data_IF_658672732584
#
_entry.id   IF_658672732584
#
_cell.length_a   1.000
_cell.length_b   1.000
_cell.length_c   1.000
_cell.angle_alpha   90.00
_cell.angle_beta   90.00
_cell.angle_gamma   90.00
#
_symmetry.space_group_name_H-M   'P 1'
#
loop_
_entity.id
_entity.type
_entity.pdbx_description
1 polymer ?
#
# COMPACT_ATOMS: atom_id res chain seq x y z
N UNK A 1 16.39 -20.76 72.82
CA UNK A 1 15.04 -21.13 73.09
C UNK A 1 14.46 -21.39 71.36
N UNK A 2 14.46 -22.24 71.13
CA UNK A 2 13.63 -23.44 70.22
C UNK A 2 12.17 -22.91 70.14
N UNK A 3 11.68 -23.00 69.14
CA UNK A 3 10.84 -24.02 68.83
C UNK A 3 10.44 -24.07 67.27
N UNK A 4 10.36 -25.68 66.73
CA UNK A 4 10.07 -26.35 65.97
C UNK A 4 8.68 -26.51 66.54
N UNK A 5 7.68 -26.12 65.12
CA UNK A 5 5.92 -26.85 65.36
C UNK A 5 6.22 -27.05 63.69
N UNK A 6 6.11 -28.18 63.58
CA UNK A 6 5.08 -29.48 63.15
C UNK A 6 4.05 -29.04 61.78
N UNK A 7 4.01 -28.98 60.58
CA UNK A 7 3.10 -29.04 59.84
C UNK A 7 3.03 -30.46 59.68
N UNK A 8 1.97 -30.99 59.13
CA UNK A 8 1.09 -31.89 58.86
C UNK A 8 1.14 -31.88 57.93
N UNK A 9 1.12 -32.74 57.06
CA UNK A 9 0.75 -33.37 55.59
C UNK A 9 -0.70 -33.21 55.40
N UNK A 10 -1.13 -32.22 54.60
CA UNK A 10 -2.60 -32.78 54.15
C UNK A 10 -2.54 -33.15 52.67
N UNK A 11 -2.45 -33.94 51.79
CA UNK A 11 -2.38 -34.05 50.00
C UNK A 11 -3.81 -33.95 49.74
N UNK A 12 -3.91 -32.93 49.13
CA UNK A 12 -4.90 -32.61 48.33
C UNK A 12 -4.39 -33.01 46.81
N UNK A 13 -4.46 -33.88 46.45
CA UNK A 13 -4.99 -34.40 44.89
C UNK A 13 -5.25 -33.08 44.12
N UNK A 14 -5.22 -32.22 43.53
CA UNK A 14 -5.87 -31.75 42.64
C UNK A 14 -6.14 -31.75 41.25
N UNK A 15 -6.92 -32.70 40.59
CA UNK A 15 -6.63 -32.94 39.38
C UNK A 15 -7.42 -31.81 38.56
N UNK A 16 -5.88 -31.37 37.89
CA UNK A 16 -6.00 -29.87 37.19
C UNK A 16 -6.83 -30.88 35.68
N UNK A 17 -7.93 -31.11 35.56
CA UNK A 17 -8.57 -30.49 34.29
C UNK A 17 -8.00 -30.26 33.43
N UNK A 18 -6.78 -30.51 32.47
CA UNK A 18 -6.72 -29.39 31.47
C UNK A 18 -7.25 -29.72 30.26
N UNK A 19 -8.09 -28.09 30.73
CA UNK A 19 -9.22 -27.92 29.33
C UNK A 19 -7.94 -27.74 28.41
N UNK A 20 -7.90 -28.55 27.26
CA UNK A 20 -7.10 -28.20 26.06
C UNK A 20 -8.39 -27.12 25.69
N UNK A 21 -8.35 -25.82 25.88
CA UNK A 21 -8.91 -24.64 25.09
C UNK A 21 -8.61 -24.68 23.95
N UNK A 22 -8.94 -25.15 23.15
CA UNK A 22 -8.60 -25.01 21.24
C UNK A 22 -8.91 -23.80 20.99
N UNK A 23 -7.48 -22.75 21.38
CA UNK A 23 -8.01 -21.67 20.86
C UNK A 23 -7.92 -21.67 19.76
N UNK A 24 -9.57 -21.59 19.02
CA UNK A 24 -10.45 -20.93 17.59
C UNK A 24 -9.01 -19.80 17.52
N UNK A 25 -8.11 -19.79 16.57
CA UNK A 25 -7.48 -18.79 16.00
C UNK A 25 -8.52 -18.24 15.23
N UNK A 26 -8.99 -16.64 15.54
CA UNK A 26 -9.77 -15.82 15.11
C UNK A 26 -9.70 -15.90 13.72
N UNK A 27 -10.38 -16.57 12.76
CA UNK A 27 -10.13 -16.23 11.51
C UNK A 27 -10.58 -14.79 11.00
N UNK A 28 -10.01 -13.66 11.79
CA UNK A 28 -9.95 -12.30 11.09
C UNK A 28 -9.04 -12.41 10.15
N UNK A 29 -8.88 -11.88 9.48
CA UNK A 29 -8.03 -11.49 7.86
C UNK A 29 -7.09 -11.15 8.72
N UNK A 30 -5.76 -10.86 8.40
CA UNK A 30 -4.88 -10.56 8.72
C UNK A 30 -4.61 -8.98 8.16
N UNK A 31 -5.07 -8.80 7.46
CA UNK A 31 -5.11 -7.41 6.92
C UNK A 31 -6.44 -6.69 6.69
N UNK A 32 -6.36 -5.54 6.54
CA UNK A 32 -7.82 -4.63 6.11
C UNK A 32 -7.73 -4.82 4.96
N UNK A 33 -8.82 -4.27 4.28
CA UNK A 33 -9.18 -4.06 2.76
C UNK A 33 -9.35 -2.95 2.36
N UNK A 34 -8.16 -2.65 1.52
CA UNK A 34 -7.69 -1.34 1.36
C UNK A 34 -8.06 -0.54 -0.69
N UNK A 35 -8.34 0.44 -0.20
CA UNK A 35 -8.99 0.92 -1.53
C UNK A 35 -7.75 2.07 -2.22
N UNK A 36 -7.14 2.16 -3.27
CA UNK A 36 -6.81 2.95 -3.87
C UNK A 36 -8.16 4.54 -3.73
N UNK A 37 -8.13 5.30 -3.33
CA UNK A 37 -8.57 6.38 -3.40
C UNK A 37 -9.25 7.48 -4.75
N UNK A 38 -7.96 7.08 -5.61
CA UNK A 38 -8.00 7.12 -6.94
C UNK A 38 -8.80 6.47 -7.94
N UNK A 39 -9.34 5.01 -7.71
CA UNK A 39 -10.43 4.54 -8.32
C UNK A 39 -11.59 5.13 -8.59
N UNK A 40 -11.73 5.97 -7.20
CA UNK A 40 -13.03 6.61 -6.93
C UNK A 40 -13.09 7.92 -6.78
N UNK A 41 -11.88 8.12 -7.75
CA UNK A 41 -11.97 10.38 -7.90
C UNK A 41 -12.91 11.25 -8.36
N UNK A 42 -13.65 10.98 -9.07
CA UNK A 42 -14.97 11.53 -9.61
C UNK A 42 -16.08 11.29 -8.73
N UNK A 43 -16.39 10.40 -7.74
CA UNK A 43 -17.04 10.26 -6.28
C UNK A 43 -16.49 11.11 -5.15
N UNK A 44 -15.08 10.84 -5.23
CA UNK A 44 -14.26 11.36 -4.18
C UNK A 44 -14.29 13.15 -4.65
N UNK A 45 -14.71 14.12 -5.47
CA UNK A 45 -14.33 14.85 -5.99
C UNK A 45 -16.17 15.87 -5.91
N UNK A 46 -16.89 15.21 -6.10
CA UNK A 46 -18.12 15.46 -5.77
C UNK A 46 -18.75 15.64 -4.61
N UNK A 47 -18.48 14.24 -3.82
CA UNK A 47 -19.16 13.92 -2.40
C UNK A 47 -17.89 13.55 -1.56
N UNK A 48 -16.68 13.73 -1.05
CA UNK A 48 -15.93 12.63 -0.29
C UNK A 48 -16.55 11.86 0.58
N UNK A 49 -17.52 12.80 1.36
CA UNK A 49 -18.16 11.53 2.81
C UNK A 49 -19.08 10.71 2.40
N UNK A 50 -19.97 11.20 1.93
CA UNK A 50 -21.32 9.97 1.32
C UNK A 50 -20.15 9.11 0.40
N UNK A 51 -19.10 8.88 -0.53
CA UNK A 51 -18.05 8.25 -0.82
C UNK A 51 -17.43 6.99 -0.13
N UNK A 52 -17.26 7.74 0.68
CA UNK A 52 -16.35 7.14 2.47
C UNK A 52 -17.53 6.38 2.69
N UNK A 53 -18.37 6.99 3.03
CA UNK A 53 -19.81 5.50 3.57
C UNK A 53 -20.21 4.62 2.97
N UNK A 54 -20.04 4.96 1.70
CA UNK A 54 -20.16 4.02 0.68
C UNK A 54 -19.31 3.11 0.74
N UNK A 55 -18.46 3.49 0.58
CA UNK A 55 -17.12 2.22 0.57
C UNK A 55 -17.12 1.70 2.01
N UNK A 56 -17.50 1.92 3.07
CA UNK A 56 -17.40 1.61 4.06
C UNK A 56 -18.82 0.11 4.01
N UNK A 57 -19.53 0.30 3.99
CA UNK A 57 -21.18 -0.14 3.47
C UNK A 57 -20.34 -1.27 2.32
N UNK A 58 -19.67 -1.26 1.48
CA UNK A 58 -18.87 -1.90 0.64
C UNK A 58 -18.21 -2.86 1.45
N UNK A 59 -17.41 -2.54 2.46
CA UNK A 59 -16.47 -3.42 2.97
C UNK A 59 -15.05 -2.96 3.20
N UNK A 60 -14.73 -2.39 2.52
CA UNK A 60 -13.53 -1.44 2.45
C UNK A 60 -13.04 -0.80 4.10
N UNK A 61 -12.01 -0.82 4.03
CA UNK A 61 -12.11 -0.53 6.07
C UNK A 61 -10.43 0.45 5.81
N UNK A 62 -9.63 0.47 4.47
CA UNK A 62 -8.02 1.27 5.27
C UNK A 62 -8.39 1.66 3.68
N UNK A 63 -7.33 2.66 3.57
CA UNK A 63 -7.44 4.14 1.96
C UNK A 63 -5.81 4.13 1.86
N UNK A 64 -5.59 4.25 0.71
CA UNK A 64 -4.63 4.98 -0.01
C UNK A 64 -4.50 6.22 -0.70
N UNK A 65 -4.52 7.28 -0.04
CA UNK A 65 -4.95 8.47 -0.52
C UNK A 65 -3.99 9.05 -1.64
N UNK A 66 -4.58 10.04 -2.44
CA UNK A 66 -4.20 10.57 -3.20
C UNK A 66 -3.98 12.43 -3.44
N UNK A 67 -3.66 12.94 -4.57
CA UNK A 67 -3.73 14.50 -4.24
C UNK A 67 -3.72 15.22 -3.20
N UNK A 68 -2.83 15.38 -2.34
CA UNK A 68 -2.85 16.42 -1.48
C UNK A 68 -2.49 17.94 -2.05
N UNK A 69 -3.26 18.63 -2.42
CA UNK A 69 -2.90 19.74 -2.17
C UNK A 69 -2.07 20.66 -1.06
N UNK A 70 -0.50 20.85 -1.47
CA UNK A 70 0.15 21.53 -0.96
C UNK A 70 0.44 22.57 -0.36
N UNK A 71 -0.46 22.97 -1.51
CA UNK A 71 -0.86 25.12 -1.30
C UNK A 71 -2.21 25.09 -0.14
N UNK A 72 -3.10 24.72 -0.57
CA UNK A 72 -4.13 24.99 0.55
C UNK A 72 -3.96 24.17 2.23
N UNK A 73 -2.73 22.57 1.56
CA UNK A 73 -2.84 22.50 2.75
C UNK A 73 -4.22 20.93 3.04
N UNK A 74 -4.75 20.38 2.17
CA UNK A 74 -6.19 19.46 1.95
C UNK A 74 -5.87 18.73 1.38
N UNK A 75 -6.87 17.36 1.80
CA UNK A 75 -7.34 16.19 1.18
C UNK A 75 -8.88 16.73 0.67
N UNK A 76 -9.40 16.24 -0.13
CA UNK A 76 -10.59 16.54 -1.17
C UNK A 76 -11.67 17.77 -0.03
N UNK A 77 -10.79 18.69 -0.18
CA UNK A 77 -11.57 19.98 0.43
C UNK A 77 -10.86 20.32 1.95
N UNK A 78 -10.57 18.94 2.57
CA UNK A 78 -10.39 19.01 4.57
C UNK A 78 -9.13 18.88 4.43
N UNK A 79 -8.85 20.14 6.12
CA UNK A 79 -7.23 19.77 6.37
C UNK A 79 -7.33 18.66 6.77
N UNK A 80 -5.98 17.93 6.97
CA UNK A 80 -5.79 16.65 7.10
C UNK A 80 -6.20 15.93 8.54
N UNK A 81 -6.26 16.59 9.56
CA UNK A 81 -7.16 16.45 10.84
C UNK A 81 -8.56 16.26 10.86
N UNK A 82 -9.38 17.37 10.00
CA UNK A 82 -10.82 16.83 9.49
C UNK A 82 -11.03 15.98 9.25
N UNK A 83 -10.34 15.38 7.91
CA UNK A 83 -10.28 14.36 7.35
C UNK A 83 -9.88 13.56 8.02
N UNK A 84 -9.21 13.40 8.91
CA UNK A 84 -8.87 11.65 10.07
C UNK A 84 -10.10 11.74 11.04
N UNK A 85 -10.64 13.00 11.36
CA UNK A 85 -11.47 13.06 11.78
C UNK A 85 -12.91 12.65 11.02
N UNK A 86 -13.02 12.83 10.11
CA UNK A 86 -13.97 12.32 9.54
C UNK A 86 -14.04 10.67 8.92
N UNK A 87 -13.08 10.17 8.96
CA UNK A 87 -12.15 8.46 8.96
C UNK A 87 -12.51 7.87 10.26
N UNK A 88 -12.23 8.44 11.38
CA UNK A 88 -12.55 8.08 12.52
C UNK A 88 -13.67 7.78 12.74
N UNK A 89 -14.85 8.82 12.62
CA UNK A 89 -16.35 8.92 12.97
C UNK A 89 -17.24 7.81 12.09
N UNK A 90 -16.34 7.35 10.73
CA UNK A 90 -16.74 6.53 10.04
C UNK A 90 -16.03 4.89 10.52
N UNK A 91 -15.44 5.09 11.23
CA UNK A 91 -14.56 3.80 11.74
C UNK A 91 -13.17 3.41 10.51
N UNK A 92 -13.50 4.25 9.82
CA UNK A 92 -12.09 4.14 8.74
C UNK A 92 -10.94 4.48 9.05
N UNK A 93 -9.63 4.02 8.15
CA UNK A 93 -8.20 4.65 8.13
C UNK A 93 -7.60 4.78 6.65
N UNK A 94 -6.03 5.21 7.13
CA UNK A 94 -5.38 5.41 6.16
C UNK A 94 -4.16 4.84 6.38
N UNK A 95 -3.50 4.49 5.74
CA UNK A 95 -2.19 3.64 5.84
C UNK A 95 -0.98 4.09 4.71
N UNK A 96 -1.08 5.02 3.64
CA UNK A 96 -0.07 5.63 2.78
C UNK A 96 -1.35 6.67 2.00
N UNK A 97 -0.49 7.72 1.40
CA UNK A 97 -1.01 8.47 0.25
C UNK A 97 0.43 8.49 -0.16
N UNK A 98 -0.67 8.69 -2.25
CA UNK A 98 0.29 8.88 -3.35
C UNK A 98 0.46 10.54 -3.04
N UNK A 99 1.85 10.89 -3.29
CA UNK A 99 1.86 12.65 -3.18
C UNK A 99 2.62 13.09 -4.78
N UNK A 100 2.37 14.11 -5.20
CA UNK A 100 2.82 14.71 -6.59
C UNK A 100 4.36 14.72 -6.39
N UNK A 101 5.10 13.94 -5.90
CA UNK A 101 6.70 14.27 -5.97
C UNK A 101 7.39 13.98 -7.36
N UNK A 102 7.07 13.33 -8.46
CA UNK A 102 6.89 13.12 -9.65
C UNK A 102 7.48 14.84 -10.62
N UNK A 103 6.75 15.73 -9.64
CA UNK A 103 6.91 17.46 -10.44
C UNK A 103 8.47 17.61 -10.03
N UNK A 104 9.16 16.84 -9.19
CA UNK A 104 10.07 17.84 -7.87
C UNK A 104 11.35 17.55 -8.57
N UNK A 105 11.73 16.57 -9.59
CA UNK A 105 12.78 15.83 -9.70
C UNK A 105 13.68 16.71 -10.03
N UNK A 106 13.68 18.01 -10.61
CA UNK A 106 14.39 18.84 -11.08
C UNK A 106 14.84 20.45 -10.09
N UNK A 107 13.88 20.08 -9.20
CA UNK A 107 13.97 21.05 -8.39
C UNK A 107 15.30 21.01 -7.20
N UNK A 108 15.69 22.22 -6.95
CA UNK A 108 16.74 22.37 -5.79
C UNK A 108 16.50 21.10 -4.34
N UNK A 109 17.50 20.84 -3.86
CA UNK A 109 16.90 19.90 -2.56
C UNK A 109 16.27 20.72 -1.50
N UNK A 110 16.43 22.55 -1.33
CA UNK A 110 15.32 22.96 -0.96
C UNK A 110 14.10 23.56 -1.10
N UNK A 111 13.47 23.24 -2.21
CA UNK A 111 12.25 22.86 -3.26
C UNK A 111 11.81 21.86 -2.29
N UNK A 112 12.79 20.96 -2.65
CA UNK A 112 12.33 19.25 -3.03
C UNK A 112 11.82 19.47 -1.58
N UNK A 113 12.81 19.24 -0.02
CA UNK A 113 12.28 19.69 1.34
C UNK A 113 11.59 20.07 1.59
N UNK A 114 11.07 21.10 1.09
CA UNK A 114 10.63 21.99 1.65
C UNK A 114 8.87 21.77 1.54
N UNK A 115 8.44 21.17 0.76
CA UNK A 115 7.52 20.58 -0.37
C UNK A 115 7.32 19.04 0.61
N UNK A 116 8.04 18.67 0.74
CA UNK A 116 8.44 16.99 1.34
C UNK A 116 7.95 16.86 2.60
N UNK A 117 8.25 18.34 3.46
CA UNK A 117 7.97 18.35 4.69
C UNK A 117 6.36 18.30 4.96
N UNK A 118 6.02 19.47 4.10
CA UNK A 118 4.39 19.58 3.88
C UNK A 118 3.68 17.85 4.13
N UNK A 119 4.31 17.34 2.84
CA UNK A 119 3.51 15.85 3.07
C UNK A 119 3.41 15.16 4.11
N UNK A 120 4.96 15.23 4.60
CA UNK A 120 5.53 14.66 6.09
C UNK A 120 4.26 14.67 7.18
N UNK A 121 4.19 16.73 6.83
CA UNK A 121 3.25 16.61 8.44
C UNK A 121 1.58 16.11 7.99
N UNK A 122 1.15 16.29 6.64
CA UNK A 122 0.23 16.18 6.37
C UNK A 122 -0.22 14.57 6.87
N UNK A 123 0.81 13.53 6.55
CA UNK A 123 1.04 12.17 6.22
C UNK A 123 1.00 11.87 8.12
N UNK A 124 1.47 12.25 9.04
CA UNK A 124 2.10 12.23 10.27
C UNK A 124 0.70 12.62 10.83
N UNK A 125 -0.40 13.58 10.25
CA UNK A 125 -1.47 13.75 10.55
C UNK A 125 -2.66 12.89 11.09
N UNK A 126 -3.13 12.69 9.48
CA UNK A 126 -3.84 11.29 9.30
C UNK A 126 -3.34 10.31 10.10
N UNK A 127 -2.35 9.86 10.06
CA UNK A 127 -2.02 8.90 11.03
C UNK A 127 -1.08 7.83 10.18
N UNK A 128 -0.75 7.91 8.74
CA UNK A 128 0.12 7.43 7.54
C UNK A 128 0.58 6.39 8.15
N UNK A 129 1.44 5.45 7.63
CA UNK A 129 2.70 4.60 7.76
C UNK A 129 3.34 4.92 6.23
N UNK A 130 3.15 5.34 5.46
CA UNK A 130 3.94 5.33 4.20
C UNK A 130 3.29 6.83 3.12
N UNK A 131 4.39 6.80 2.89
CA UNK A 131 4.62 8.12 1.76
C UNK A 131 4.93 7.52 0.67
N UNK A 132 4.36 7.36 -0.49
CA UNK A 132 4.55 6.85 -1.90
C UNK A 132 5.16 7.53 -3.01
N UNK A 133 6.13 7.52 -3.51
CA UNK A 133 6.04 8.04 -5.30
C UNK A 133 5.28 7.75 -6.11
N UNK A 134 4.69 8.05 -6.87
CA UNK A 134 3.75 7.83 -7.51
C UNK A 134 4.03 7.21 -8.49
N UNK A 135 5.02 7.84 -9.79
CA UNK A 135 4.74 7.63 -10.88
C UNK A 135 6.73 8.30 -11.53
N UNK A 136 7.37 8.14 -12.34
CA UNK A 136 7.89 8.52 -12.89
C UNK A 136 7.85 9.46 -14.31
N UNK A 137 8.11 10.70 -14.39
CA UNK A 137 7.95 11.11 -15.34
C UNK A 137 8.64 10.77 -16.80
N UNK A 138 7.99 10.81 -17.76
CA UNK A 138 8.26 10.36 -19.41
C UNK A 138 9.84 10.67 -19.61
N UNK A 139 9.75 12.10 -19.30
CA UNK A 139 11.07 12.61 -19.97
C UNK A 139 12.32 12.29 -18.68
N UNK A 140 12.44 10.82 -17.87
CA UNK A 140 13.36 10.58 -17.60
C UNK A 140 13.04 8.96 -17.25
N UNK A 141 12.47 8.60 -18.60
CA UNK A 141 12.62 7.15 -18.90
C UNK A 141 13.49 7.48 -19.84
N UNK A 142 15.11 7.00 -19.25
CA UNK A 142 16.15 6.92 -19.65
C UNK A 142 17.06 6.45 -18.52
N UNK A 143 18.58 6.12 -18.90
CA UNK A 143 19.56 5.77 -17.86
C UNK A 143 20.05 6.59 -16.71
N UNK A 144 19.94 7.57 -18.00
CA UNK A 144 20.73 9.26 -16.57
C UNK A 144 19.20 9.69 -15.81
N UNK A 145 18.01 9.13 -16.07
CA UNK A 145 16.72 9.97 -15.61
C UNK A 145 16.30 8.68 -14.26
N UNK A 146 16.78 7.16 -14.27
CA UNK A 146 17.18 6.49 -13.35
C UNK A 146 18.02 6.35 -12.30
N UNK A 147 19.39 7.20 -12.57
CA UNK A 147 20.50 7.79 -11.99
C UNK A 147 19.75 8.89 -10.89
N UNK A 148 19.70 9.72 -11.51
CA UNK A 148 18.76 10.63 -10.84
C UNK A 148 17.15 10.26 -10.02
N UNK A 149 16.88 9.64 -10.32
CA UNK A 149 15.76 9.23 -9.52
C UNK A 149 16.20 8.69 -8.46
N UNK A 150 16.77 7.54 -8.53
CA UNK A 150 17.68 6.80 -7.22
C UNK A 150 18.42 7.67 -6.38
N UNK A 151 19.02 8.55 -6.82
CA UNK A 151 19.81 9.99 -5.90
C UNK A 151 18.31 10.73 -5.28
N UNK A 152 17.94 10.90 -5.72
CA UNK A 152 16.00 11.77 -5.35
C UNK A 152 15.49 10.92 -4.02
N UNK A 153 15.29 9.51 -4.44
CA UNK A 153 15.12 8.51 -3.77
C UNK A 153 15.20 8.28 -2.47
N UNK A 154 16.90 8.14 -2.55
CA UNK A 154 17.44 8.01 -1.24
C UNK A 154 17.47 9.26 -0.20
N UNK A 155 17.48 10.48 -0.98
CA UNK A 155 17.61 11.80 -0.36
C UNK A 155 15.82 11.48 0.40
N UNK A 156 14.69 11.54 -0.21
CA UNK A 156 13.64 11.61 0.19
C UNK A 156 13.71 10.41 1.47
N UNK A 157 13.99 9.31 1.02
CA UNK A 157 13.68 8.02 1.94
C UNK A 157 14.20 8.74 3.22
N UNK A 158 15.59 8.77 3.38
CA UNK A 158 16.15 9.01 4.42
C UNK A 158 15.76 10.34 5.56
N UNK A 159 15.07 11.21 4.64
CA UNK A 159 14.30 12.42 5.21
C UNK A 159 13.19 12.17 5.65
N UNK A 160 12.08 11.11 5.27
CA UNK A 160 10.99 10.63 5.59
C UNK A 160 11.31 9.48 7.01
N UNK A 161 12.06 8.63 6.41
CA UNK A 161 12.73 7.71 7.88
C UNK A 161 13.09 8.64 9.55
N UNK A 162 13.60 9.54 8.85
CA UNK A 162 13.75 10.57 9.91
C UNK A 162 12.68 10.91 10.63
N UNK A 163 11.87 11.24 10.27
CA UNK A 163 10.33 11.92 10.16
C UNK A 163 9.46 10.64 11.23
N UNK A 164 9.70 9.50 11.42
CA UNK A 164 9.17 7.72 11.72
C UNK A 164 8.39 7.72 10.70
N UNK A 165 8.21 8.10 9.54
CA UNK A 165 7.20 7.32 8.39
C UNK A 165 8.10 6.24 7.62
N UNK A 166 7.70 6.12 6.73
CA UNK A 166 8.10 5.35 5.31
C UNK A 166 8.05 5.45 4.55
N UNK A 167 8.64 5.23 3.46
CA UNK A 167 8.86 5.78 1.81
C UNK A 167 8.60 4.57 1.15
N UNK A 168 8.14 4.76 0.10
CA UNK A 168 7.88 3.63 -1.21
C UNK A 168 7.69 4.24 -2.39
N UNK A 169 8.26 3.56 -3.18
CA UNK A 169 8.45 3.80 -4.63
C UNK A 169 7.35 2.68 -5.58
N UNK A 170 6.22 3.32 -6.68
CA UNK A 170 5.50 2.66 -6.99
C UNK A 170 5.84 2.10 -8.65
N UNK A 171 5.70 1.29 -8.81
CA UNK A 171 6.01 0.70 -10.26
C UNK A 171 4.91 0.82 -11.30
N UNK A 172 5.51 1.33 -12.37
CA UNK A 172 4.78 1.22 -13.27
C UNK A 172 5.42 0.23 -14.68
N UNK A 173 4.35 0.18 -15.71
CA UNK A 173 5.24 -0.19 -16.82
C UNK A 173 6.30 -0.41 -17.08
N UNK A 174 6.60 0.99 -17.69
CA UNK A 174 8.08 1.32 -17.91
C UNK A 174 9.21 1.09 -16.99
N UNK A 175 9.20 1.01 -15.48
CA UNK A 175 9.81 0.73 -14.94
C UNK A 175 10.59 -0.81 -15.40
N UNK A 176 9.83 -1.36 -16.32
CA UNK A 176 9.94 -3.14 -17.25
C UNK A 176 10.88 -2.73 -18.21
N UNK A 177 11.24 -1.84 -19.20
CA UNK A 177 12.09 -1.30 -19.76
C UNK A 177 13.60 -1.46 -19.60
N UNK A 178 14.32 -1.66 -20.34
CA UNK A 178 15.77 -2.20 -20.12
C UNK A 178 16.51 -0.54 -20.36
N UNK A 179 17.02 0.17 -19.61
CA UNK A 179 17.78 0.78 -19.45
C UNK A 179 19.51 0.70 -19.40
N UNK A 180 19.95 0.62 -20.26
CA UNK A 180 21.62 0.24 -19.80
C UNK A 180 21.76 -1.24 -19.70
N UNK A 181 21.27 -2.08 -20.34
CA UNK A 181 21.08 -3.29 -19.87
C UNK A 181 20.33 -3.67 -18.31
N UNK A 182 19.97 -2.88 -17.96
CA UNK A 182 19.09 -3.28 -16.41
C UNK A 182 17.25 -2.50 -16.71
N UNK A 183 16.71 -3.36 -16.37
CA UNK A 183 15.24 -3.10 -15.90
C UNK A 183 15.41 -1.60 -15.54
N UNK A 184 14.81 -0.48 -15.46
CA UNK A 184 14.35 0.81 -14.90
C UNK A 184 14.32 0.53 -13.47
N UNK A 185 13.65 -0.72 -12.62
CA UNK A 185 12.82 -1.25 -11.30
C UNK A 185 14.65 -1.66 -10.80
N UNK A 186 15.41 -2.83 -11.35
CA UNK A 186 16.26 -3.01 -11.10
C UNK A 186 17.57 -1.82 -10.49
N UNK A 187 17.71 -0.74 -11.21
CA UNK A 187 18.21 0.05 -10.76
C UNK A 187 17.92 0.19 -9.74
N UNK A 188 16.02 0.58 -9.11
CA UNK A 188 15.87 1.54 -8.18
C UNK A 188 16.41 0.09 -6.73
N UNK A 189 16.34 -1.16 -7.33
CA UNK A 189 16.21 -1.55 -6.07
C UNK A 189 18.01 -1.91 -5.91
N UNK A 190 18.99 -1.76 -6.37
CA UNK A 190 20.12 -1.78 -6.13
C UNK A 190 20.87 -0.98 -5.55
N UNK A 191 20.60 0.32 -6.52
CA UNK A 191 21.15 1.71 -5.72
C UNK A 191 20.20 2.45 -4.53
N UNK A 192 19.01 1.80 -4.24
CA UNK A 192 18.93 2.49 -2.95
C UNK A 192 18.60 1.86 -1.67
N UNK A 193 19.09 2.76 -0.89
CA UNK A 193 19.15 2.05 0.46
C UNK A 193 17.65 1.41 0.91
N UNK A 194 17.75 0.08 1.56
CA UNK A 194 16.64 -0.64 1.50
C UNK A 194 15.77 -0.61 3.22
N UNK A 195 16.62 0.19 3.94
CA UNK A 195 16.30 0.97 4.95
C UNK A 195 15.21 1.94 4.48
N UNK A 196 15.74 2.88 3.80
CA UNK A 196 14.58 4.23 3.12
C UNK A 196 13.45 4.25 2.73
N UNK A 197 13.95 3.18 1.40
CA UNK A 197 13.24 3.05 0.42
C UNK A 197 12.20 1.39 0.31
N UNK A 198 11.68 2.00 0.13
CA UNK A 198 10.59 0.04 0.20
C UNK A 198 9.98 0.03 -1.19
N UNK A 199 9.08 -0.61 -1.30
CA UNK A 199 8.66 -0.98 -2.59
C UNK A 199 6.91 -0.70 -2.79
N UNK A 200 6.12 -0.47 -3.51
CA UNK A 200 4.94 -0.78 -3.93
C UNK A 200 4.97 -1.48 -5.20
N UNK A 201 4.49 -3.09 -5.15
CA UNK A 201 4.33 -3.71 -6.17
C UNK A 201 2.96 -3.45 -6.83
N UNK A 202 2.70 -3.02 -7.95
CA UNK A 202 1.22 -2.96 -8.84
C UNK A 202 1.34 -4.16 -9.84
N UNK A 203 0.78 -5.37 -9.35
CA UNK A 203 0.61 -6.22 -10.50
C UNK A 203 0.26 -6.04 -11.51
N UNK A 204 -0.98 -5.06 -11.95
CA UNK A 204 -0.97 -5.13 -13.28
C UNK A 204 -0.16 -4.94 -14.31
N UNK A 205 0.81 -3.50 -14.12
CA UNK A 205 1.91 -3.33 -14.55
C UNK A 205 3.16 -4.37 -15.01
N UNK A 206 3.17 -5.03 -13.65
CA UNK A 206 3.84 -6.36 -14.25
C UNK A 206 3.59 -7.27 -14.80
N UNK A 207 2.32 -7.68 -14.77
CA UNK A 207 1.45 -8.55 -16.01
C UNK A 207 1.43 -7.78 -17.60
N UNK A 208 1.25 -6.64 -17.20
CA UNK A 208 1.32 -6.16 -18.39
C UNK A 208 2.48 -5.88 -19.01
N UNK A 209 3.63 -5.85 -18.80
CA UNK A 209 4.89 -5.34 -19.38
C UNK A 209 5.61 -6.98 -19.61
N UNK A 210 5.09 -7.97 -19.15
CA UNK A 210 5.20 -9.49 -19.41
C UNK A 210 7.10 -9.69 -19.77
N UNK A 211 7.49 -8.98 -18.65
CA UNK A 211 8.89 -9.12 -18.81
C UNK A 211 9.68 -10.12 -17.33
N UNK A 212 8.81 -9.92 -16.21
CA UNK A 212 9.36 -10.98 -15.30
C UNK A 212 7.82 -11.45 -14.60
N UNK A 213 7.69 -12.05 -13.78
CA UNK A 213 6.64 -12.76 -12.69
C UNK A 213 7.03 -12.41 -11.51
N UNK A 214 5.46 -12.15 -10.90
CA UNK A 214 5.51 -11.34 -9.94
C UNK A 214 6.10 -11.96 -8.68
N UNK A 215 6.24 -13.45 -8.84
CA UNK A 215 6.81 -13.83 -7.61
C UNK A 215 8.70 -13.92 -7.51
N UNK A 216 9.04 -14.00 -9.17
CA UNK A 216 10.76 -13.62 -9.20
C UNK A 216 11.26 -12.04 -8.94
N UNK A 217 9.91 -11.10 -9.15
CA UNK A 217 10.01 -9.77 -9.11
C UNK A 217 10.41 -9.80 -7.46
N UNK A 218 9.88 -10.33 -6.69
CA UNK A 218 9.63 -9.70 -5.21
C UNK A 218 11.08 -10.48 -4.56
N UNK A 219 11.55 -12.07 -5.35
CA UNK A 219 12.73 -12.41 -4.74
C UNK A 219 13.90 -11.76 -5.74
N UNK A 220 13.81 -10.77 -6.07
CA UNK A 220 15.17 -9.49 -6.09
C UNK A 220 15.35 -9.21 -5.30
N UNK A 221 13.88 -8.67 -4.38
CA UNK A 221 14.20 -7.89 -2.67
C UNK A 221 13.47 -8.38 -2.16
N UNK A 222 13.43 -9.21 -1.94
CA UNK A 222 12.62 -9.75 -0.53
C UNK A 222 12.52 -8.81 0.77
N UNK A 223 11.26 -9.02 1.44
CA UNK A 223 11.07 -8.16 2.74
C UNK A 223 10.71 -6.44 2.55
N UNK A 224 11.34 -6.18 0.90
CA UNK A 224 11.01 -4.63 0.21
C UNK A 224 9.74 -4.33 0.09
N UNK A 225 8.90 -5.16 -0.62
CA UNK A 225 7.22 -5.00 -1.35
C UNK A 225 6.24 -4.90 -0.15
N UNK A 226 6.26 -3.40 0.37
CA UNK A 226 5.51 -3.71 1.66
C UNK A 226 4.11 -3.16 1.27
N UNK A 227 4.10 -2.74 -0.01
CA UNK A 227 2.84 -2.34 -0.59
C UNK A 227 2.50 -3.26 -1.74
N UNK A 228 1.36 -3.72 -2.21
CA UNK A 228 0.31 -4.16 -2.79
C UNK A 228 -0.85 -3.27 -3.56
N UNK A 229 -0.71 -3.06 -4.86
CA UNK A 229 -1.67 -2.92 -5.61
C UNK A 229 -2.14 -4.03 -6.31
N UNK A 230 -3.74 -4.55 -6.16
CA UNK A 230 -4.47 -5.65 -6.41
C UNK A 230 -5.15 -5.07 -8.12
N UNK A 231 -5.09 -4.84 -8.95
CA UNK A 231 -5.46 -4.82 -10.39
C UNK A 231 -6.34 -5.58 -11.13
N UNK A 232 -7.30 -5.48 -12.37
CA UNK A 232 -6.94 -6.62 -13.15
C UNK A 232 -6.93 -6.05 -14.79
N UNK A 233 -6.67 -6.61 -15.80
CA UNK A 233 -6.34 -6.63 -16.65
C UNK A 233 -7.37 -6.58 -17.83
N UNK A 234 -8.00 -6.11 -18.77
CA UNK A 234 -8.83 -6.69 -19.68
C UNK A 234 -7.95 -7.96 -20.90
N UNK A 235 -8.64 -8.57 -20.65
CA UNK A 235 -8.58 -9.74 -21.76
C UNK A 235 -7.79 -9.16 -23.77
N UNK A 236 -8.53 -8.22 -23.89
CA UNK A 236 -8.40 -8.19 -25.04
C UNK A 236 -7.38 -6.64 -25.43
N UNK A 237 -7.73 -5.56 -24.68
CA UNK A 237 -6.99 -4.13 -24.57
C UNK A 237 -6.24 -4.18 -23.97
N UNK A 238 -5.64 -4.93 -23.06
CA UNK A 238 -5.12 -4.90 -21.32
C UNK A 238 -4.72 -3.69 -21.25
N UNK A 239 -6.07 -3.04 -21.10
CA UNK A 239 -6.38 -1.82 -20.35
C UNK A 239 -6.81 -2.39 -18.70
N UNK A 240 -7.24 -1.38 -18.29
CA UNK A 240 -7.85 -1.68 -16.73
C UNK A 240 -9.53 -2.08 -16.65
N UNK A 241 -9.51 -2.96 -16.04
CA UNK A 241 -11.31 -3.78 -15.45
C UNK A 241 -10.84 -4.00 -14.47
N UNK A 242 -12.57 -4.24 -13.80
CA UNK A 242 -12.92 -4.97 -12.71
C UNK A 242 -12.08 -6.16 -12.26
N UNK A 243 -11.87 -6.07 -10.87
CA UNK A 243 -11.26 -7.65 -10.52
C UNK A 243 -12.12 -8.91 -11.00
N UNK A 244 -11.75 -10.10 -11.97
CA UNK A 244 -12.49 -11.67 -11.65
C UNK A 244 -12.93 -10.93 -13.16
N UNK A 245 -13.22 -9.67 -14.16
CA UNK A 245 -13.52 -9.61 -14.78
C UNK A 245 -12.28 -9.68 -16.21
N UNK A 246 -11.10 -9.84 -15.89
CA UNK A 246 -9.82 -9.91 -16.68
C UNK A 246 -9.03 -10.89 -16.65
N UNK A 247 -8.11 -10.75 -17.49
CA UNK A 247 -6.85 -11.80 -17.56
C UNK A 247 -5.86 -12.45 -16.39
N UNK A 248 -5.79 -11.49 -15.40
CA UNK A 248 -4.74 -11.89 -14.12
C UNK A 248 -5.47 -13.28 -12.96
N UNK A 249 -4.87 -13.75 -13.24
CA UNK A 249 -5.03 -14.94 -12.28
C UNK A 249 -4.36 -15.10 -10.98
N UNK A 250 -5.11 -14.18 -10.37
CA UNK A 250 -4.20 -13.61 -8.92
C UNK A 250 -3.87 -15.28 -8.02
N UNK A 251 -4.57 -16.88 -8.49
CA UNK A 251 -4.11 -17.75 -7.75
C UNK A 251 -2.87 -18.26 -8.16
N UNK A 252 -2.31 -17.62 -9.25
CA UNK A 252 -0.94 -18.30 -9.73
C UNK A 252 -0.18 -17.03 -9.47
N UNK A 253 -0.52 -16.00 -9.59
CA UNK A 253 0.84 -15.16 -9.47
C UNK A 253 0.70 -14.24 -8.25
N UNK A 254 -0.14 -14.02 -7.22
CA UNK A 254 0.25 -13.22 -5.80
C UNK A 254 1.40 -14.15 -5.32
N UNK A 255 2.43 -13.17 -5.10
CA UNK A 255 3.69 -14.10 -4.16
C UNK A 255 3.40 -14.55 -2.73
N UNK A 256 4.03 -14.93 -2.44
CA UNK A 256 4.09 -15.00 -0.55
C UNK A 256 4.19 -14.18 0.05
N UNK A 257 2.96 -13.43 0.60
CA UNK A 257 2.88 -12.07 1.47
C UNK A 257 3.93 -12.20 2.42
N UNK A 258 4.78 -13.12 3.61
CA UNK A 258 6.07 -13.01 4.28
C UNK A 258 7.19 -12.53 3.24
N UNK A 259 7.13 -13.21 2.24
CA UNK A 259 8.53 -13.36 1.23
C UNK A 259 8.67 -11.71 0.96
N UNK A 260 7.37 -11.32 0.42
CA UNK A 260 7.26 -9.73 0.01
C UNK A 260 7.46 -8.95 1.03
N UNK A 261 6.96 -9.04 2.38
CA UNK A 261 7.79 -8.28 3.64
C UNK A 261 5.99 -7.58 3.08
N UNK A 262 5.06 -8.22 2.51
CA UNK A 262 3.60 -7.25 3.10
C UNK A 262 2.70 -6.93 3.89
N UNK A 263 2.62 -5.37 4.24
CA UNK A 263 2.44 -4.37 5.34
C UNK A 263 0.70 -4.27 4.93
N UNK A 264 0.71 -3.66 3.90
CA UNK A 264 -0.95 -3.38 3.26
C UNK A 264 -1.07 -3.70 2.02
N UNK A 265 -2.02 -3.95 1.58
CA UNK A 265 -2.70 -3.87 -0.02
C UNK A 265 -3.92 -2.97 -0.03
N UNK A 266 -3.81 -2.24 -1.64
CA UNK A 266 -5.09 -2.06 -2.43
C UNK A 266 -5.81 -2.13 -3.25
N UNK A 267 -6.93 -2.21 -3.57
CA UNK A 267 -7.60 -2.30 -4.74
C UNK A 267 -7.37 -1.54 -5.88
N UNK A 268 -7.00 -1.36 -7.02
CA UNK A 268 -7.26 0.21 -7.58
C UNK A 268 -7.67 -0.20 -9.03
N UNK A 269 -8.47 0.38 -9.54
CA UNK A 269 -8.47 0.48 -11.20
C UNK A 269 -8.08 2.05 -11.31
N UNK A 270 -8.00 2.38 -12.43
CA UNK A 270 -7.03 3.45 -13.03
C UNK A 270 -7.92 4.11 -13.68
N UNK A 271 -9.15 3.27 -14.24
CA UNK A 271 -10.49 3.74 -15.15
C UNK A 271 -10.80 3.02 -15.85
N UNK A 272 -11.31 2.92 -17.14
CA UNK A 272 -12.50 2.00 -17.85
C UNK A 272 -13.40 1.60 -16.94
N UNK A 273 -13.97 2.10 -16.06
CA UNK A 273 -15.09 1.53 -15.45
C UNK A 273 -16.11 1.64 -16.87
N UNK A 274 -17.09 -0.14 -16.32
CA UNK A 274 -17.79 -0.25 -17.21
C UNK A 274 -19.25 0.62 -16.76
N UNK A 275 -19.53 1.04 -15.82
CA UNK A 275 -20.53 1.71 -15.52
C UNK A 275 -20.23 2.90 -14.79
N UNK A 276 -19.81 2.79 -13.39
CA UNK A 276 -19.20 4.00 -13.21
C UNK A 276 -17.60 3.71 -12.20
N UNK A 277 -17.44 4.48 -11.22
CA UNK A 277 -16.33 4.07 -10.79
C UNK A 277 -16.31 3.18 -9.33
N UNK A 278 -17.98 4.00 -8.68
CA UNK A 278 -18.21 3.46 -7.41
C UNK A 278 -19.00 1.93 -7.99
N UNK A 279 -19.60 1.23 -8.87
CA UNK A 279 -19.67 -0.08 -9.39
C UNK A 279 -18.58 -0.78 -9.56
N UNK A 280 -17.83 -0.31 -10.30
CA UNK A 280 -16.66 -1.25 -10.26
C UNK A 280 -15.66 -1.51 -9.17
N UNK A 281 -15.75 -0.46 -7.91
CA UNK A 281 -14.89 -0.98 -6.85
C UNK A 281 -16.14 -1.86 -5.86
N UNK A 282 -16.80 -1.86 -6.18
CA UNK A 282 -18.35 -2.79 -5.53
C UNK A 282 -17.87 -4.51 -6.31
N UNK A 283 -17.91 -4.25 -7.10
CA UNK A 283 -17.73 -5.90 -8.26
C UNK A 283 -16.28 -6.10 -7.88
N UNK A 284 -15.10 -5.18 -7.74
CA UNK A 284 -13.94 -5.13 -7.20
C UNK A 284 -13.51 -5.79 -5.84
N UNK A 285 -14.16 -5.08 -4.83
CA UNK A 285 -14.32 -5.92 -3.59
C UNK A 285 -15.06 -7.42 -3.38
N UNK A 286 -16.22 -7.71 -4.14
CA UNK A 286 -16.98 -8.61 -3.84
C UNK A 286 -16.03 -10.43 -4.81
N UNK A 287 -15.56 -9.64 -5.48
CA UNK A 287 -14.39 -10.60 -6.57
C UNK A 287 -13.05 -10.70 -5.37
N UNK A 288 -12.94 -9.97 -4.85
CA UNK A 288 -11.43 -10.04 -4.06
C UNK A 288 -12.01 -10.98 -2.58
N UNK A 289 -12.74 -10.45 -1.73
CA UNK A 289 -13.63 -11.45 -0.95
C UNK A 289 -13.34 -12.79 -1.65
N UNK A 290 -14.55 -13.21 -2.49
CA UNK A 290 -14.54 -14.52 -2.72
C UNK A 290 -13.68 -15.50 -3.39
N UNK A 291 -12.20 -14.98 -3.83
CA UNK A 291 -11.50 -15.61 -4.37
C UNK A 291 -9.45 -14.91 -4.57
N UNK A 292 -9.45 -14.20 -3.73
CA UNK A 292 -8.38 -13.32 -3.51
C UNK A 292 -8.23 -13.21 -2.12
N UNK A 293 -8.95 -13.06 -1.18
CA UNK A 293 -9.04 -12.73 0.32
C UNK A 293 -8.41 -13.81 1.03
N UNK A 294 -8.58 -15.26 0.55
CA UNK A 294 -7.87 -16.00 1.28
C UNK A 294 -6.48 -16.25 0.65
N UNK A 295 -6.05 -15.96 -0.48
CA UNK A 295 -4.57 -16.31 -0.74
C UNK A 295 -3.57 -15.18 -0.23
N UNK A 296 -4.01 -14.38 0.71
CA UNK A 296 -3.12 -13.40 1.57
C UNK A 296 -3.26 -13.76 2.94
#
# INVERSE_FOLDING_TARGET
>A
MNRLTFIKKASLISTISLISGAHSLSNFPKYKIGLQLFSVRDAMEKDPISTLKSLKKMGYQDFETYGYDTKRKKYYGFSPIEFKTILNDLGLTTSSGHYGLNGLMELSDYKLFKYLDSCINASLALGDKYIVYPMLNKKYHSYDGYKLLVKKLNQMGEKIKKSGLNFAYHNFGYDFNLYDRKMGLEWIIEETNPDWVKLQVDFYWVMRANKIMPKDLIDLAQGRFKLWHIKDMDKITKDYTELGYGSIDYSKVLPNPNISGLEYYYLEQGGNYKIDSMDSAKKSIDFFKKKIQKLI
#
